data_IF_326509375527
#
_entry.id   IF_326509375527
#
_cell.length_a   1.000
_cell.length_b   1.000
_cell.length_c   1.000
_cell.angle_alpha   90.00
_cell.angle_beta   90.00
_cell.angle_gamma   90.00
#
_symmetry.space_group_name_H-M   'P 1'
#
loop_
_entity.id
_entity.type
_entity.pdbx_description
1 polymer ?
#
# COMPACT_ATOMS: atom_id res chain seq x y z
N UNK A 1 38.80 30.36 -8.46
CA UNK A 1 38.12 28.90 -8.77
C UNK A 1 36.55 28.87 -9.44
N UNK A 2 36.95 28.30 -11.29
CA UNK A 2 35.67 28.10 -12.28
C UNK A 2 34.58 27.53 -11.82
N UNK A 3 33.51 27.62 -12.36
CA UNK A 3 32.78 26.61 -12.06
C UNK A 3 33.39 25.00 -12.71
N UNK A 4 33.91 24.95 -13.99
CA UNK A 4 33.88 23.89 -14.24
C UNK A 4 35.27 22.78 -13.80
N UNK A 5 35.91 24.00 -12.75
CA UNK A 5 36.98 23.18 -12.19
C UNK A 5 35.93 22.19 -10.64
N UNK A 6 35.27 23.17 -10.10
CA UNK A 6 34.02 22.46 -9.18
C UNK A 6 33.26 21.51 -9.97
N UNK A 7 32.80 21.66 -10.94
CA UNK A 7 32.23 20.63 -11.94
C UNK A 7 32.92 19.31 -11.67
N UNK A 8 34.21 19.26 -12.31
CA UNK A 8 34.94 18.24 -12.95
C UNK A 8 35.71 17.74 -11.68
N UNK A 9 36.04 18.35 -10.55
CA UNK A 9 35.89 17.75 -8.89
C UNK A 9 34.95 17.01 -8.62
N UNK A 10 33.84 17.13 -8.60
CA UNK A 10 32.65 16.79 -8.35
C UNK A 10 31.71 15.70 -8.99
N UNK A 11 32.53 15.27 -10.23
CA UNK A 11 32.29 14.14 -10.93
C UNK A 11 33.27 13.13 -10.91
N UNK A 12 34.54 13.34 -10.36
CA UNK A 12 35.54 12.55 -9.87
C UNK A 12 35.42 12.11 -8.74
N UNK A 13 34.76 12.83 -7.47
CA UNK A 13 34.78 12.20 -6.21
C UNK A 13 33.37 11.24 -6.26
N UNK A 14 32.03 11.55 -7.60
CA UNK A 14 31.45 10.64 -7.39
C UNK A 14 31.49 9.35 -7.72
N UNK A 15 32.28 9.56 -8.88
CA UNK A 15 33.22 8.33 -9.29
C UNK A 15 33.90 7.39 -8.70
N UNK A 16 34.62 8.16 -8.24
CA UNK A 16 35.54 7.28 -6.76
C UNK A 16 34.41 6.85 -6.09
N UNK A 17 33.94 6.93 -5.46
CA UNK A 17 32.56 6.83 -4.35
C UNK A 17 31.88 5.32 -4.96
N UNK A 18 31.33 5.18 -6.11
CA UNK A 18 30.92 4.52 -6.69
C UNK A 18 31.70 3.05 -7.17
N UNK A 19 33.13 3.54 -7.56
CA UNK A 19 34.30 2.25 -7.60
C UNK A 19 34.18 1.70 -6.08
N UNK A 20 34.32 2.72 -5.32
CA UNK A 20 35.09 1.95 -3.58
C UNK A 20 33.51 1.98 -2.98
N UNK A 21 32.28 1.40 -3.67
CA UNK A 21 31.01 1.15 -2.86
C UNK A 21 30.57 0.18 -3.69
N UNK A 22 30.83 -1.04 -4.57
CA UNK A 22 29.96 -1.92 -5.22
C UNK A 22 28.79 -2.68 -4.82
N UNK A 23 28.40 -2.28 -3.38
CA UNK A 23 27.82 -2.99 -3.09
C UNK A 23 26.08 -2.54 -1.74
N UNK A 24 25.96 -1.57 -2.72
CA UNK A 24 25.23 -0.80 -1.36
C UNK A 24 23.70 -0.51 -2.38
N UNK A 25 23.54 -1.47 -3.13
CA UNK A 25 22.07 -1.75 -3.69
C UNK A 25 21.29 -3.15 -3.24
N UNK A 26 21.59 -3.73 -2.17
CA UNK A 26 21.34 -4.95 -1.92
C UNK A 26 19.92 -4.97 -1.57
N UNK A 27 19.50 -5.70 -2.06
CA UNK A 27 17.55 -5.60 -2.30
C UNK A 27 16.77 -4.90 -1.87
N UNK A 28 16.21 -4.24 -2.55
CA UNK A 28 14.77 -3.37 -2.62
C UNK A 28 13.82 -4.22 -1.80
N UNK A 29 13.72 -4.75 -0.54
CA UNK A 29 12.90 -5.84 -0.50
C UNK A 29 11.59 -6.28 -1.03
N UNK A 30 11.04 -7.33 -1.16
CA UNK A 30 10.20 -7.23 -2.18
C UNK A 30 8.63 -7.21 -1.19
N UNK A 31 7.89 -6.04 -1.70
CA UNK A 31 6.86 -5.67 -0.49
C UNK A 31 5.80 -6.94 -0.73
N UNK A 32 5.84 -6.95 0.63
CA UNK A 32 4.00 -8.05 1.10
C UNK A 32 3.25 -8.44 0.21
N UNK A 33 2.65 -9.73 -0.40
CA UNK A 33 1.26 -9.73 -0.81
C UNK A 33 0.42 -8.61 -0.20
N UNK A 34 -0.36 -7.95 -0.89
CA UNK A 34 -1.30 -7.02 -0.27
C UNK A 34 -2.56 -7.77 0.21
N UNK A 35 -3.63 -7.39 1.18
CA UNK A 35 -4.20 -8.53 2.06
C UNK A 35 -5.53 -8.67 0.99
N UNK A 36 -6.22 -9.45 0.76
CA UNK A 36 -7.35 -10.04 0.25
C UNK A 36 -8.36 -9.16 0.90
N UNK A 37 -8.82 -8.04 0.30
CA UNK A 37 -10.19 -7.27 0.98
C UNK A 37 -11.37 -8.25 0.03
N UNK A 38 -12.05 -9.03 0.70
CA UNK A 38 -12.84 -9.69 0.78
C UNK A 38 -14.36 -8.46 0.86
N UNK A 39 -14.66 -8.25 -0.71
CA UNK A 39 -15.85 -7.31 -1.06
C UNK A 39 -16.90 -7.86 -0.63
N UNK A 40 -17.12 -7.92 0.41
CA UNK A 40 -18.78 -8.22 1.14
C UNK A 40 -19.39 -6.91 0.08
N UNK A 41 -20.17 -7.27 -0.59
CA UNK A 41 -21.31 -6.49 -1.31
C UNK A 41 -22.39 -6.17 -0.38
N UNK A 42 -22.42 -5.09 0.08
CA UNK A 42 -23.37 -4.01 0.83
C UNK A 42 -24.76 -3.82 0.05
N UNK A 43 -24.73 -4.48 -1.07
CA UNK A 43 -26.27 -4.67 -1.85
C UNK A 43 -27.08 -5.28 -1.50
N UNK A 44 -27.38 -6.05 -0.10
CA UNK A 44 -27.92 -7.44 0.46
C UNK A 44 -28.84 -7.14 0.99
N UNK A 45 -29.34 -5.44 0.61
CA UNK A 45 -30.90 -4.94 1.67
C UNK A 45 -31.53 -5.65 0.55
N UNK A 46 -31.94 -7.22 0.78
CA UNK A 46 -33.25 -8.11 0.34
C UNK A 46 -34.07 -8.35 1.57
N UNK A 47 -35.27 -6.76 1.00
CA UNK A 47 -36.12 -6.62 2.03
C UNK A 47 -37.10 -8.06 2.14
N UNK A 48 -36.89 -8.31 3.27
CA UNK A 48 -37.82 -9.56 4.15
C UNK A 48 -38.69 -8.70 4.68
N UNK A 49 -39.83 -8.40 4.24
CA UNK A 49 -41.45 -7.82 4.72
C UNK A 49 -41.21 -9.35 4.82
N UNK A 50 -40.91 -10.19 5.80
CA UNK A 50 -42.54 -11.33 6.05
C UNK A 50 -43.06 -11.05 7.41
N UNK A 51 -44.53 -10.98 6.83
CA UNK A 51 -45.37 -10.88 8.43
C UNK A 51 -45.35 -12.14 9.01
N UNK A 52 -44.69 -12.17 10.24
CA UNK A 52 -44.98 -12.50 11.03
C UNK A 52 -46.65 -13.12 11.51
N UNK A 53 -47.33 -14.01 11.98
CA UNK A 53 -48.89 -14.13 11.82
C UNK A 53 -48.18 -14.56 13.44
N UNK A 54 -49.24 -14.03 14.29
CA UNK A 54 -49.00 -14.33 15.98
C UNK A 54 -47.88 -14.16 16.45
N UNK A 55 -48.30 -13.19 17.57
CA UNK A 55 -48.82 -13.88 19.19
C UNK A 55 -49.07 -12.58 19.70
N UNK A 56 -50.22 -12.78 20.17
CA UNK A 56 -51.12 -11.19 21.26
C UNK A 56 -52.49 -11.59 21.17
N UNK A 57 -53.12 -12.38 21.31
CA UNK A 57 -54.43 -12.25 22.26
C UNK A 57 -54.39 -11.44 23.48
N UNK A 58 -55.05 -10.42 23.54
CA UNK A 58 -55.56 -9.76 24.90
C UNK A 58 -56.98 -10.65 24.81
N UNK A 59 -56.33 -10.95 26.57
CA UNK A 59 -57.55 -11.64 27.36
C UNK A 59 -58.33 -10.73 28.06
N UNK A 60 -59.60 -11.32 27.69
CA UNK A 60 -60.83 -10.82 28.22
C UNK A 60 -61.27 -9.34 28.39
#
# INVERSE_FOLDING_TARGET
>A
MSAHQVQAERVRVLEQAYVAQPHRFASVPVPPPLPKVVHTNPLRIAREEETAPGLGEPAA
#
